data_IF_222171209945
#
_entry.id   IF_222171209945
#
_cell.length_a   1.000
_cell.length_b   1.000
_cell.length_c   1.000
_cell.angle_alpha   90.00
_cell.angle_beta   90.00
_cell.angle_gamma   90.00
#
_symmetry.space_group_name_H-M   'P 1'
#
loop_
_entity.id
_entity.type
_entity.pdbx_description
1 polymer ?
#
# COMPACT_ATOMS: atom_id res chain seq x y z
N UNK A 1 -9.69 -6.21 -3.38
CA UNK A 1 -9.96 -5.54 -2.54
C UNK A 1 -10.79 -5.65 -1.31
N UNK A 2 -11.50 -6.40 -1.05
CA UNK A 2 -12.17 -7.23 -0.13
C UNK A 2 -11.77 -7.87 0.72
N UNK A 3 -10.81 -8.78 0.21
CA UNK A 3 -9.95 -10.11 1.06
C UNK A 3 -9.17 -9.12 1.56
N UNK A 4 -8.47 -7.97 0.94
CA UNK A 4 -7.56 -6.94 2.04
C UNK A 4 -8.37 -6.15 3.10
N UNK A 5 -9.17 -5.73 2.96
CA UNK A 5 -10.01 -4.68 4.14
C UNK A 5 -10.14 -6.47 5.34
N UNK A 6 -10.84 -7.17 4.67
CA UNK A 6 -10.90 -7.79 5.97
C UNK A 6 -9.96 -8.98 6.63
N UNK A 7 -8.92 -9.07 6.19
CA UNK A 7 -7.11 -8.88 6.64
C UNK A 7 -6.67 -7.94 7.40
N UNK A 8 -7.24 -6.59 7.18
CA UNK A 8 -6.75 -5.76 8.01
C UNK A 8 -7.58 -5.76 9.15
N UNK A 9 -8.60 -5.83 8.98
CA UNK A 9 -9.83 -5.66 10.14
C UNK A 9 -9.75 -6.58 11.09
N UNK A 10 -9.21 -8.01 10.80
CA UNK A 10 -8.62 -9.38 11.46
C UNK A 10 -7.69 -8.85 11.95
N UNK A 11 -6.36 -8.70 11.82
CA UNK A 11 -5.25 -7.91 12.07
C UNK A 11 -5.27 -6.90 12.68
N UNK A 12 -6.11 -6.03 12.58
CA UNK A 12 -6.17 -4.96 13.92
C UNK A 12 -6.98 -5.67 15.32
N UNK A 13 -7.88 -6.14 14.74
CA UNK A 13 -8.91 -6.40 16.21
C UNK A 13 -8.05 -7.76 16.77
N UNK A 14 -7.01 -8.33 16.46
CA UNK A 14 -6.56 -9.60 17.10
C UNK A 14 -4.79 -8.67 17.86
N UNK A 15 -4.56 -7.30 17.27
CA UNK A 15 -3.36 -6.84 17.65
C UNK A 15 -3.73 -5.86 19.00
N UNK A 16 -5.05 -5.90 19.29
CA UNK A 16 -5.75 -5.31 20.61
C UNK A 16 -5.42 -6.41 21.88
N UNK A 17 -4.75 -5.61 22.42
CA UNK A 17 -4.47 -6.57 23.93
C UNK A 17 -5.49 -6.77 24.83
N UNK A 18 -6.70 -6.15 24.30
CA UNK A 18 -8.23 -6.54 24.79
C UNK A 18 -9.22 -7.22 23.90
N UNK A 19 -8.34 -8.03 23.50
CA UNK A 19 -9.52 -8.85 22.39
C UNK A 19 -10.26 -9.65 23.28
N UNK A 20 -11.77 -9.76 23.62
CA UNK A 20 -12.65 -11.06 23.89
C UNK A 20 -13.11 -11.84 22.71
N UNK A 21 -12.93 -13.41 23.36
CA UNK A 21 -13.77 -14.04 22.90
C UNK A 21 -15.40 -14.18 22.32
N UNK A 22 -15.37 -13.36 21.25
CA UNK A 22 -16.83 -13.43 20.95
C UNK A 22 -17.45 -14.21 19.83
N UNK A 23 -18.79 -14.28 20.23
CA UNK A 23 -19.35 -15.22 19.24
C UNK A 23 -18.62 -16.52 19.18
N UNK A 24 -17.71 -16.93 20.04
CA UNK A 24 -17.21 -18.40 20.09
C UNK A 24 -15.77 -18.42 19.44
N UNK A 25 -15.44 -17.76 18.39
CA UNK A 25 -14.23 -17.30 17.64
C UNK A 25 -13.18 -16.45 18.46
N UNK A 26 -11.96 -18.11 18.45
CA UNK A 26 -10.87 -17.64 19.15
C UNK A 26 -9.81 -16.75 18.58
N UNK A 27 -9.19 -15.59 19.79
CA UNK A 27 -8.05 -15.05 18.52
C UNK A 27 -7.24 -16.13 17.50
N UNK A 28 -6.72 -17.15 17.79
CA UNK A 28 -5.66 -17.97 16.88
C UNK A 28 -6.51 -18.07 15.46
N UNK A 29 -7.66 -18.41 15.68
CA UNK A 29 -9.18 -18.39 14.28
C UNK A 29 -9.04 -16.77 13.72
N UNK A 30 -8.77 -16.30 13.86
CA UNK A 30 -8.91 -14.78 13.62
C UNK A 30 -7.09 -14.47 12.82
N UNK A 31 -6.79 -14.88 13.68
CA UNK A 31 -5.31 -14.30 13.18
C UNK A 31 -4.82 -15.77 11.89
N UNK A 32 -5.41 -17.11 12.02
CA UNK A 32 -5.20 -17.62 11.01
C UNK A 32 -6.65 -17.78 9.58
N UNK A 33 -7.11 -16.40 10.04
CA UNK A 33 -7.95 -16.09 8.94
C UNK A 33 -7.42 -15.15 8.21
N UNK A 34 -6.56 -13.78 8.78
CA UNK A 34 -5.58 -12.94 8.43
C UNK A 34 -4.71 -13.35 7.53
N UNK A 35 -4.06 -14.60 8.14
CA UNK A 35 -2.94 -14.96 7.56
C UNK A 35 -3.09 -15.36 5.84
N UNK A 36 -4.22 -16.09 6.30
CA UNK A 36 -4.73 -17.37 5.02
C UNK A 36 -5.13 -15.80 3.75
N UNK A 37 -5.96 -14.81 3.94
CA UNK A 37 -6.21 -13.84 3.00
C UNK A 37 -4.84 -13.19 2.75
N UNK A 38 -3.74 -12.74 3.88
CA UNK A 38 -2.74 -12.04 3.67
C UNK A 38 -1.98 -12.62 2.45
N UNK A 39 -1.74 -13.99 2.63
CA UNK A 39 -0.73 -15.21 1.79
C UNK A 39 -1.54 -15.44 0.51
N UNK A 40 -2.91 -15.41 0.43
CA UNK A 40 -3.80 -15.47 -0.92
C UNK A 40 -3.54 -14.26 -1.78
N UNK A 41 -3.38 -13.05 -1.11
CA UNK A 41 -3.44 -11.81 -1.86
C UNK A 41 -1.83 -11.54 -2.28
N UNK A 42 -1.11 -11.59 -1.37
CA UNK A 42 0.17 -11.15 -1.05
C UNK A 42 1.11 -12.33 -2.29
N UNK A 43 0.89 -13.62 -2.25
CA UNK A 43 1.38 -14.69 -3.64
C UNK A 43 1.23 -14.73 -4.92
N UNK A 44 0.01 -13.43 -5.05
CA UNK A 44 -0.11 -13.78 -6.39
C UNK A 44 -0.24 -12.15 -6.91
N UNK A 45 0.61 -11.68 -6.02
CA UNK A 45 0.87 -10.52 -6.87
C UNK A 45 2.05 -10.40 -8.17
N UNK A 46 2.09 -9.71 -9.15
CA UNK A 46 3.20 -9.65 -10.43
C UNK A 46 4.53 -9.80 -9.81
N UNK A 47 5.54 -9.70 -8.92
CA UNK A 47 6.58 -9.42 -7.94
C UNK A 47 6.87 -11.31 -8.14
N UNK A 48 5.67 -11.99 -7.85
CA UNK A 48 5.99 -13.75 -7.39
C UNK A 48 5.24 -14.50 -8.38
N UNK A 49 4.52 -13.91 -9.10
CA UNK A 49 3.86 -15.01 -9.90
C UNK A 49 2.98 -14.30 -11.25
N UNK A 50 4.03 -14.59 -12.56
CA UNK A 50 3.62 -14.01 -14.05
C UNK A 50 2.29 -13.83 -14.10
N UNK A 51 1.80 -13.13 -14.38
CA UNK A 51 0.27 -12.98 -15.04
C UNK A 51 -0.74 -12.26 -13.44
N UNK A 52 0.07 -12.43 -12.38
CA UNK A 52 -0.26 -11.43 -11.33
C UNK A 52 -1.04 -10.33 -11.15
N UNK A 53 -1.52 -10.10 -9.78
CA UNK A 53 -2.15 -8.43 -9.82
C UNK A 53 -0.86 -7.68 -9.42
N UNK A 54 -0.72 -6.44 -10.00
CA UNK A 54 0.12 -5.57 -9.29
C UNK A 54 0.75 -3.89 -10.62
N UNK A 55 0.86 -3.03 -10.07
CA UNK A 55 1.23 -2.26 -10.95
C UNK A 55 0.17 -1.72 -12.10
N UNK A 56 -0.85 -1.52 -10.99
CA UNK A 56 -2.27 -1.00 -11.72
C UNK A 56 -2.99 0.08 -10.67
N UNK A 57 -3.99 0.92 -11.36
CA UNK A 57 -4.40 2.13 -11.39
C UNK A 57 -4.83 2.03 -9.32
N UNK A 58 -5.30 0.77 -8.71
CA UNK A 58 -5.45 0.87 -7.46
C UNK A 58 -4.46 -0.37 -6.69
N UNK A 59 -3.64 -1.00 -7.61
CA UNK A 59 -2.77 -1.76 -6.67
C UNK A 59 -2.06 -1.40 -5.66
N UNK A 60 -1.29 -0.20 -5.80
CA UNK A 60 -0.96 0.14 -4.23
C UNK A 60 -1.58 0.34 -3.20
N UNK A 61 -3.04 0.85 -3.21
CA UNK A 61 -3.76 0.48 -2.20
C UNK A 61 -3.91 -0.66 -1.42
N UNK A 62 -4.43 -1.29 -2.43
CA UNK A 62 -4.35 -3.04 -2.25
C UNK A 62 -3.34 -3.97 -1.61
N UNK A 63 -2.35 -3.24 -1.93
CA UNK A 63 -0.70 -3.89 -1.32
C UNK A 63 -0.43 -3.12 -0.10
N UNK A 64 -0.96 -2.21 -0.13
CA UNK A 64 -0.38 -0.93 1.26
C UNK A 64 -1.28 -1.32 2.87
N UNK A 65 -2.67 -1.71 2.07
CA UNK A 65 -3.99 -2.35 3.12
C UNK A 65 -3.03 -4.07 3.54
N UNK A 66 -2.88 -4.51 2.33
CA UNK A 66 -2.56 -5.73 2.86
C UNK A 66 -1.37 -6.05 3.62
N UNK A 67 0.15 -4.94 2.82
CA UNK A 67 1.27 -5.39 3.99
C UNK A 67 0.71 -4.63 5.56
N UNK A 68 0.05 -3.67 5.57
CA UNK A 68 -0.50 -2.95 6.70
C UNK A 68 -0.91 -4.26 7.85
N UNK A 69 -2.02 -5.21 7.19
CA UNK A 69 -2.52 -6.25 7.53
C UNK A 69 -1.63 -7.06 8.56
N UNK A 70 -0.05 -7.45 7.40
CA UNK A 70 1.01 -8.42 7.74
C UNK A 70 1.94 -7.61 8.71
N UNK A 71 1.89 -6.56 9.41
CA UNK A 71 2.86 -5.50 10.15
C UNK A 71 2.06 -5.78 10.72
N UNK A 72 0.84 -5.80 11.46
CA UNK A 72 0.21 -5.91 12.66
C UNK A 72 0.47 -7.24 13.11
N UNK A 73 0.36 -7.95 12.49
CA UNK A 73 0.67 -9.48 13.02
C UNK A 73 1.70 -10.21 12.71
N UNK A 74 2.79 -9.13 12.56
CA UNK A 74 3.83 -9.97 11.91
C UNK A 74 4.90 -11.23 12.21
N UNK A 75 4.87 -10.92 14.14
CA UNK A 75 5.04 -12.08 14.74
C UNK A 75 4.59 -13.21 14.09
N UNK A 76 3.43 -13.29 13.99
CA UNK A 76 2.25 -14.77 13.77
C UNK A 76 2.58 -15.37 12.60
N UNK A 77 3.39 -14.19 11.59
CA UNK A 77 3.75 -14.62 9.76
C UNK A 77 4.58 -15.53 10.13
N UNK A 78 4.85 -17.11 8.98
CA UNK A 78 5.67 -17.47 8.56
C UNK A 78 6.64 -16.89 8.00
N UNK A 79 8.08 -17.80 7.66
CA UNK A 79 9.15 -16.59 6.65
C UNK A 79 8.27 -16.63 5.39
N UNK A 80 8.06 -17.40 4.97
CA UNK A 80 7.30 -17.47 3.83
C UNK A 80 5.99 -16.44 3.53
N UNK A 81 5.13 -15.95 4.09
CA UNK A 81 4.41 -14.98 4.06
C UNK A 81 5.03 -13.54 4.70
N UNK A 82 5.93 -13.67 5.61
CA UNK A 82 6.76 -12.72 5.45
C UNK A 82 7.00 -12.14 4.15
N UNK A 83 7.84 -12.81 3.53
CA UNK A 83 8.47 -13.08 1.98
C UNK A 83 7.69 -12.02 1.34
N UNK A 84 6.61 -13.04 1.09
CA UNK A 84 5.74 -12.60 -0.07
C UNK A 84 5.06 -10.80 0.36
N UNK A 85 4.97 -10.72 1.55
CA UNK A 85 4.64 -9.26 1.50
C UNK A 85 5.26 -8.28 1.85
N UNK A 86 7.14 -8.55 1.91
CA UNK A 86 7.77 -7.66 1.40
C UNK A 86 8.19 -7.32 0.81
N UNK A 87 8.19 -8.87 -0.19
CA UNK A 87 8.17 -8.70 -1.97
C UNK A 87 7.00 -8.12 -3.03
N UNK A 88 5.85 -7.95 -2.55
CA UNK A 88 4.56 -7.18 -3.05
C UNK A 88 5.05 -5.60 -2.65
N UNK A 89 5.09 -5.62 -1.32
CA UNK A 89 4.91 -3.95 -0.87
C UNK A 89 6.15 -3.32 -1.84
N UNK A 90 7.51 -4.03 -1.70
CA UNK A 90 9.17 -3.49 -2.67
C UNK A 90 8.58 -2.84 -3.57
N UNK A 91 7.59 -3.94 -4.02
CA UNK A 91 7.30 -3.82 -5.88
C UNK A 91 6.62 -3.20 -6.20
N UNK A 92 5.67 -2.80 -5.23
CA UNK A 92 4.65 -1.41 -5.52
C UNK A 92 5.33 0.11 -5.41
N UNK A 93 5.89 -0.33 -4.16
CA UNK A 93 6.53 0.82 -3.55
C UNK A 93 7.94 1.63 -4.98
N UNK A 94 8.75 -0.04 -5.83
CA UNK A 94 9.63 0.70 -7.04
C UNK A 94 8.75 1.18 -8.22
N UNK A 95 7.59 0.78 -8.20
CA UNK A 95 6.09 1.01 -9.59
C UNK A 95 6.19 2.63 -9.20
N UNK A 96 5.78 3.00 -8.38
CA UNK A 96 5.30 4.37 -7.48
C UNK A 96 6.49 5.36 -7.67
N UNK A 97 7.56 4.43 -7.12
CA UNK A 97 8.80 6.08 -7.52
C UNK A 97 9.42 5.77 -9.16
N UNK A 98 9.65 4.39 -10.09
CA UNK A 98 9.66 5.03 -11.36
C UNK A 98 9.09 5.90 -11.98
N UNK A 99 7.38 5.53 -11.26
CA UNK A 99 6.30 6.50 -12.37
C UNK A 99 6.32 7.86 -11.62
N UNK A 100 6.41 7.92 -10.52
CA UNK A 100 6.61 9.41 -9.93
C UNK A 100 5.07 10.01 -9.73
N UNK A 101 4.95 11.34 -9.52
CA UNK A 101 3.60 11.88 -8.81
C UNK A 101 2.44 11.56 -9.96
N UNK A 102 1.28 11.14 -9.79
CA UNK A 102 0.53 11.98 -10.94
C UNK A 102 0.30 13.14 -10.52
N UNK A 103 -0.22 14.09 -11.46
CA UNK A 103 -0.62 15.65 -11.74
C UNK A 103 -1.72 15.80 -12.39
N UNK A 104 -2.52 17.00 -11.85
CA UNK A 104 -3.31 17.52 -12.17
C UNK A 104 -2.88 18.00 -13.42
N UNK A 105 -1.60 18.80 -13.54
CA UNK A 105 -1.00 19.13 -15.05
C UNK A 105 0.60 19.27 -15.14
N UNK A 106 0.91 18.99 -16.29
CA UNK A 106 1.99 19.05 -16.95
C UNK A 106 2.95 20.10 -16.66
N UNK A 107 4.26 20.34 -16.59
CA UNK A 107 5.19 21.19 -15.86
C UNK A 107 5.19 22.18 -16.61
N UNK A 108 4.11 22.25 -18.27
CA UNK A 108 4.09 23.52 -19.12
C UNK A 108 2.84 23.94 -18.38
N UNK A 109 2.09 23.37 -17.61
CA UNK A 109 0.52 24.18 -17.49
C UNK A 109 -0.56 23.32 -18.17
N UNK A 110 -0.55 22.37 -18.84
CA UNK A 110 -1.62 21.81 -19.64
C UNK A 110 -1.94 21.27 -18.51
N UNK A 111 -3.32 21.01 -18.57
CA UNK A 111 -4.42 19.92 -18.38
C UNK A 111 -3.93 18.43 -19.02
N UNK A 112 -3.56 17.74 -17.67
CA UNK A 112 -3.03 16.15 -17.86
C UNK A 112 -4.54 15.20 -18.23
N UNK A 113 -5.64 15.68 -16.96
CA UNK A 113 -6.64 15.16 -16.60
C UNK A 113 -7.66 16.30 -16.08
N UNK A 114 -8.41 16.70 -17.48
CA UNK A 114 -9.37 17.67 -17.09
C UNK A 114 -10.58 17.35 -15.89
N UNK A 115 -10.64 18.16 -14.80
CA UNK A 115 -11.77 18.00 -13.80
C UNK A 115 -11.30 17.12 -12.86
N UNK A 116 -10.13 16.26 -12.52
CA UNK A 116 -9.69 15.12 -12.21
C UNK A 116 -7.91 15.45 -11.54
N UNK A 117 -8.42 15.87 -10.05
CA UNK A 117 -7.55 16.53 -9.28
C UNK A 117 -5.86 15.50 -9.21
N UNK A 118 -6.35 14.36 -9.09
CA UNK A 118 -5.82 13.19 -8.94
C UNK A 118 -5.01 12.70 -7.73
N UNK A 119 -5.46 13.70 -6.60
CA UNK A 119 -5.52 13.95 -5.18
C UNK A 119 -5.43 12.49 -4.52
N UNK A 120 -6.77 11.58 -4.36
CA UNK A 120 -6.65 10.17 -4.02
C UNK A 120 -6.11 10.00 -4.66
N UNK A 121 -5.60 9.03 -5.91
CA UNK A 121 -4.56 8.88 -6.42
C UNK A 121 -3.04 8.56 -5.94
N UNK A 122 -3.35 10.28 -5.52
CA UNK A 122 -1.09 10.15 -5.14
C UNK A 122 -1.47 9.53 -3.81
N UNK A 123 -2.54 10.08 -3.14
CA UNK A 123 -2.52 9.32 -1.39
C UNK A 123 -2.32 7.96 -1.06
N UNK A 124 -3.10 7.63 -2.34
CA UNK A 124 -2.78 6.02 -2.41
C UNK A 124 -0.80 5.42 -2.61
N UNK A 125 -0.60 6.56 -3.33
CA UNK A 125 0.29 6.28 -4.30
C UNK A 125 1.60 6.37 -3.17
N UNK A 126 1.48 7.61 -2.42
CA UNK A 126 2.53 7.91 -1.47
C UNK A 126 2.12 6.74 -0.47
N UNK A 127 1.47 6.07 -0.19
CA UNK A 127 1.18 4.64 1.42
C UNK A 127 2.40 3.54 1.00
N UNK A 128 2.41 3.50 -0.52
CA UNK A 128 3.33 2.11 -0.72
C UNK A 128 5.09 2.45 -0.57
N UNK A 129 5.73 3.41 -1.00
CA UNK A 129 7.15 4.01 -0.61
C UNK A 129 7.02 4.11 0.66
N UNK A 130 6.56 4.81 1.11
CA UNK A 130 6.49 4.86 2.86
C UNK A 130 6.73 3.91 4.12
N UNK A 131 5.25 3.04 3.49
CA UNK A 131 5.55 1.63 3.89
C UNK A 131 6.45 1.01 3.86
N UNK A 132 6.84 0.67 2.20
CA UNK A 132 8.11 -0.51 1.95
C UNK A 132 9.18 -0.04 3.12
N UNK A 133 9.28 1.84 3.41
CA UNK A 133 10.68 2.29 4.18
C UNK A 133 10.79 1.95 5.25
N UNK A 134 9.24 1.99 5.46
CA UNK A 134 9.13 1.63 7.64
C UNK A 134 8.99 0.42 7.79
N UNK A 135 9.25 -0.75 6.72
CA UNK A 135 9.11 -1.85 6.94
C UNK A 135 10.28 -2.61 6.80
N UNK A 136 11.39 -2.27 5.78
CA UNK A 136 12.21 -2.42 5.65
C UNK A 136 13.31 -1.26 5.48
N UNK A 137 14.04 -0.67 6.41
CA UNK A 137 14.47 0.51 6.33
C UNK A 137 16.14 0.17 6.14
N UNK A 138 16.75 -0.92 5.68
CA UNK A 138 18.00 -0.97 5.28
C UNK A 138 18.13 -1.77 3.88
N UNK A 139 17.01 -1.97 3.11
CA UNK A 139 16.76 -2.38 1.55
C UNK A 139 17.40 -1.34 0.89
N UNK A 140 17.91 -1.95 -0.44
CA UNK A 140 19.12 -0.84 -1.20
C UNK A 140 17.72 0.22 -1.58
N UNK A 141 16.67 -0.08 -2.04
CA UNK A 141 15.93 1.19 -2.63
C UNK A 141 15.38 2.04 -1.51
N UNK A 142 15.53 1.65 0.02
CA UNK A 142 14.64 2.65 0.94
C UNK A 142 15.38 3.79 1.17
N UNK A 143 15.99 4.26 0.53
CA UNK A 143 16.02 5.91 0.18
C UNK A 143 15.29 6.67 -1.25
N UNK A 144 15.41 5.51 -2.11
CA UNK A 144 14.64 6.20 -3.38
C UNK A 144 12.65 6.07 -2.82
N UNK A 145 12.64 4.95 -2.37
CA UNK A 145 11.10 4.70 -1.44
C UNK A 145 11.00 6.36 -0.28
N UNK A 146 12.20 6.66 0.03
CA UNK A 146 11.58 7.92 1.25
C UNK A 146 11.48 9.10 0.13
N UNK A 147 12.40 9.08 -0.88
CA UNK A 147 12.17 10.49 -1.81
C UNK A 147 10.47 10.27 -2.44
N UNK A 148 10.23 9.63 -3.07
CA UNK A 148 8.73 9.14 -3.63
C UNK A 148 7.88 9.39 -2.91
N UNK A 149 8.35 8.84 -1.23
CA UNK A 149 7.12 9.27 -0.48
C UNK A 149 6.84 10.98 -0.17
N UNK A 150 7.80 11.04 -0.32
CA UNK A 150 8.20 12.98 0.04
C UNK A 150 7.78 13.44 -1.50
N UNK A 151 7.89 13.46 -2.15
CA UNK A 151 7.40 13.58 -3.55
C UNK A 151 5.84 13.45 -3.84
N UNK A 152 5.13 12.46 -3.65
CA UNK A 152 4.22 11.90 -3.63
C UNK A 152 3.38 12.91 -2.09
N UNK A 153 3.89 13.04 -1.00
CA UNK A 153 3.25 13.88 -0.14
C UNK A 153 3.03 15.15 -1.03
N UNK A 154 4.04 15.83 -1.07
CA UNK A 154 4.02 17.37 -1.87
C UNK A 154 2.72 17.45 -2.75
N UNK A 155 2.63 16.25 -3.96
CA UNK A 155 1.80 16.22 -5.17
C UNK A 155 0.10 16.65 -4.38
N UNK A 156 0.14 15.44 -3.13
CA UNK A 156 -1.36 15.50 -2.71
C UNK A 156 -1.85 17.14 -2.09
N UNK A 157 -1.24 18.04 -2.00
CA UNK A 157 -1.82 19.08 -2.33
C UNK A 157 -1.70 19.85 -3.73
N UNK A 158 -2.87 21.20 -3.89
CA UNK A 158 -3.16 21.76 -4.64
C UNK A 158 -1.73 22.73 -4.91
N UNK A 159 -1.19 22.95 -5.85
CA UNK A 159 0.06 23.42 -6.23
C UNK A 159 -0.70 25.09 -6.78
N UNK A 160 0.06 26.12 -6.41
CA UNK A 160 -0.55 27.49 -6.80
C UNK A 160 -0.74 27.54 -8.33
N UNK A 161 -0.17 26.64 -8.88
CA UNK A 161 -0.28 26.65 -10.62
C UNK A 161 -1.61 25.65 -10.75
N UNK A 162 -1.91 24.82 -9.82
CA UNK A 162 -3.34 24.14 -10.21
C UNK A 162 -4.35 25.20 -9.90
N UNK A 163 -4.13 26.23 -9.09
CA UNK A 163 -5.25 27.24 -8.48
C UNK A 163 -5.73 28.27 -9.85
N UNK A 164 -4.76 28.41 -10.61
CA UNK A 164 -4.57 29.64 -11.70
C UNK A 164 -5.89 29.34 -12.48
N UNK A 165 -6.21 28.22 -12.89
CA UNK A 165 -7.45 27.91 -14.00
C UNK A 165 -9.09 27.79 -13.83
N UNK A 166 -9.17 28.37 -13.26
CA UNK A 166 -10.71 28.35 -12.65
C UNK A 166 -11.03 30.40 -12.91
N UNK A 167 -10.04 31.08 -14.03
CA UNK A 167 -10.55 32.07 -15.02
C UNK A 167 -10.81 32.19 -15.89
#
# INVERSE_FOLDING_TARGET
RRSANSALAASILVSSSNYKKENGISRSQIIDYARWNIRSIACQHTSLTQGGWGDSWQSALWAVTTAQAGWLIWPELSKAEKSYVASMIAAEADYVSERGPRYFRDRAGNDISAGDSKSDEVSWDLMAPSLARAMMPKHPHAKVWLEAGIAQSIAAFARPSDLQSTQ
#
